data_IF_033464514251
#
_entry.id   IF_033464514251
#
_cell.length_a   1.000
_cell.length_b   1.000
_cell.length_c   1.000
_cell.angle_alpha   90.00
_cell.angle_beta   90.00
_cell.angle_gamma   90.00
#
_symmetry.space_group_name_H-M   'P 1'
#
loop_
_entity.id
_entity.type
_entity.pdbx_description
1 polymer ?
#
# COMPACT_ATOMS: atom_id res chain seq x y z
N UNK A 1 0.66 -52.98 7.17
CA UNK A 1 0.02 -51.77 8.14
C UNK A 1 0.73 -50.80 8.45
N UNK A 2 1.43 -50.19 7.28
CA UNK A 2 2.51 -48.99 7.82
C UNK A 2 1.79 -47.57 7.80
N UNK A 3 1.74 -46.63 8.74
CA UNK A 3 1.37 -44.98 9.18
C UNK A 3 1.81 -44.38 8.30
N UNK A 4 0.92 -43.40 7.50
CA UNK A 4 1.04 -42.79 7.03
C UNK A 4 0.92 -41.12 7.44
N UNK A 5 1.52 -41.01 8.53
CA UNK A 5 1.31 -39.57 9.07
C UNK A 5 2.36 -39.21 10.31
N UNK A 6 3.84 -39.38 9.54
CA UNK A 6 4.54 -38.49 10.20
C UNK A 6 5.50 -38.07 9.25
N UNK A 7 4.66 -36.57 8.62
CA UNK A 7 5.18 -35.09 8.10
C UNK A 7 6.69 -34.69 9.32
N UNK A 8 7.50 -34.63 8.48
CA UNK A 8 8.90 -33.76 9.12
C UNK A 8 8.32 -32.83 9.87
N UNK A 9 8.72 -32.59 10.96
CA UNK A 9 8.56 -31.90 11.34
C UNK A 9 10.10 -30.96 11.93
N UNK A 10 9.66 -29.77 10.76
CA UNK A 10 11.13 -28.55 10.83
C UNK A 10 11.79 -28.68 12.10
N UNK A 11 13.12 -28.19 12.44
CA UNK A 11 13.43 -28.06 13.71
C UNK A 11 13.42 -26.62 13.81
N UNK A 12 13.82 -26.46 14.86
CA UNK A 12 13.18 -24.90 15.47
C UNK A 12 13.95 -24.04 14.91
N UNK A 13 15.42 -24.12 14.46
CA UNK A 13 16.10 -23.30 13.83
C UNK A 13 15.52 -23.38 12.47
N UNK A 14 15.21 -24.32 11.43
CA UNK A 14 14.53 -23.84 10.30
C UNK A 14 13.63 -23.23 9.78
N UNK A 15 12.53 -23.18 10.90
CA UNK A 15 11.56 -22.21 11.15
C UNK A 15 12.39 -20.70 11.63
N UNK A 16 12.83 -20.63 12.49
CA UNK A 16 13.40 -19.48 12.60
C UNK A 16 13.93 -18.27 11.56
N UNK A 17 14.70 -19.20 10.55
CA UNK A 17 15.56 -18.77 9.62
C UNK A 17 14.55 -18.15 8.56
N UNK A 18 13.68 -19.40 8.22
CA UNK A 18 12.20 -18.83 7.34
C UNK A 18 11.70 -17.76 7.69
N UNK A 19 11.57 -17.75 9.19
CA UNK A 19 11.00 -15.99 9.45
C UNK A 19 11.00 -15.14 9.18
N UNK A 20 13.14 -15.23 9.50
CA UNK A 20 13.87 -13.93 8.88
C UNK A 20 13.96 -13.68 7.91
N UNK A 21 13.93 -14.37 7.14
CA UNK A 21 14.00 -14.49 5.40
C UNK A 21 12.90 -13.84 5.44
N UNK A 22 11.24 -14.43 5.70
CA UNK A 22 10.20 -13.80 5.21
C UNK A 22 10.81 -12.01 5.33
N UNK A 23 10.77 -11.57 6.64
CA UNK A 23 10.36 -10.47 7.27
C UNK A 23 11.82 -9.55 6.17
N UNK A 24 12.86 -9.60 5.87
CA UNK A 24 13.52 -9.52 4.97
C UNK A 24 13.29 -9.26 3.75
N UNK A 25 12.76 -10.09 3.04
CA UNK A 25 12.43 -9.98 2.05
C UNK A 25 11.33 -8.73 1.81
N UNK A 26 9.99 -9.01 2.99
CA UNK A 26 8.97 -7.83 3.12
C UNK A 26 9.99 -6.35 3.08
N UNK A 27 10.80 -6.21 3.50
CA UNK A 27 11.48 -4.87 4.07
C UNK A 27 12.20 -4.35 2.69
N UNK A 28 12.72 -5.49 2.04
CA UNK A 28 13.37 -5.18 0.56
C UNK A 28 12.16 -4.61 -0.02
N UNK A 29 11.12 -5.27 -0.05
CA UNK A 29 9.82 -5.62 -1.79
C UNK A 29 9.36 -3.63 -0.93
N UNK A 30 9.52 -3.78 0.37
CA UNK A 30 8.97 -2.41 0.64
C UNK A 30 9.84 -1.01 0.31
N UNK A 31 11.05 -1.29 0.55
CA UNK A 31 12.03 -0.57 -0.10
C UNK A 31 11.64 -0.38 -1.39
N UNK A 32 11.80 -1.58 -2.30
CA UNK A 32 11.91 -1.56 -3.65
C UNK A 32 10.23 -0.70 -4.02
N UNK A 33 9.22 -1.09 -3.55
CA UNK A 33 8.12 0.06 -3.93
C UNK A 33 8.27 2.03 -3.75
N UNK A 34 8.86 2.37 -2.19
CA UNK A 34 9.39 3.27 -2.33
C UNK A 34 10.05 3.84 -3.06
N UNK A 35 11.14 2.94 -3.73
CA UNK A 35 11.94 3.67 -4.96
C UNK A 35 11.00 3.73 -5.77
N UNK A 36 10.29 2.85 -6.61
CA UNK A 36 9.45 2.99 -7.47
C UNK A 36 8.74 4.44 -7.40
N UNK A 37 7.84 4.49 -6.22
CA UNK A 37 7.49 5.77 -6.37
C UNK A 37 7.97 7.01 -6.06
N UNK A 38 9.41 7.46 -5.78
CA UNK A 38 10.15 7.93 -6.32
C UNK A 38 10.52 8.48 -7.17
N UNK A 39 10.41 7.52 -8.43
CA UNK A 39 10.84 7.68 -9.69
C UNK A 39 10.01 8.13 -10.42
N UNK A 40 8.50 7.36 -10.10
CA UNK A 40 7.40 8.06 -11.04
C UNK A 40 7.29 9.25 -10.64
N UNK A 41 7.56 9.88 -9.14
CA UNK A 41 7.24 11.17 -8.51
C UNK A 41 8.43 12.34 -9.78
N UNK A 42 9.60 11.92 -10.04
CA UNK A 42 10.42 12.34 -10.71
C UNK A 42 9.99 12.49 -11.75
N UNK A 43 10.10 11.07 -12.47
CA UNK A 43 10.01 11.24 -13.82
C UNK A 43 8.67 12.07 -14.45
N UNK A 44 7.25 11.87 -13.62
CA UNK A 44 6.85 13.12 -13.89
C UNK A 44 7.70 14.67 -13.89
N UNK A 45 7.84 15.05 -13.13
CA UNK A 45 8.39 16.61 -12.53
C UNK A 45 9.36 16.45 -14.14
N UNK A 46 9.86 15.33 -14.75
CA UNK A 46 10.97 15.54 -15.66
C UNK A 46 10.29 15.88 -17.30
N UNK A 47 9.14 14.92 -17.30
CA UNK A 47 8.30 14.70 -18.36
C UNK A 47 7.04 16.17 -18.72
N UNK A 48 6.75 16.68 -17.46
CA UNK A 48 5.27 17.94 -17.32
C UNK A 48 6.12 19.25 -17.41
N UNK A 49 6.95 18.96 -16.74
CA UNK A 49 7.90 20.52 -15.89
C UNK A 49 6.51 20.97 -15.03
N UNK A 50 6.36 22.61 -15.44
CA UNK A 50 5.11 23.42 -14.79
C UNK A 50 4.11 22.55 -14.65
N UNK A 51 3.54 22.04 -15.67
CA UNK A 51 2.43 21.27 -16.07
C UNK A 51 2.14 20.21 -14.94
N UNK A 52 3.06 19.65 -14.11
CA UNK A 52 3.23 18.68 -13.43
C UNK A 52 2.46 19.43 -12.16
N UNK A 53 2.59 20.54 -11.86
CA UNK A 53 1.95 20.67 -10.36
C UNK A 53 0.30 20.74 -10.74
N UNK A 54 -0.17 20.69 -11.99
CA UNK A 54 -1.97 20.52 -12.40
C UNK A 54 -1.50 19.50 -11.91
N UNK A 55 -1.24 17.98 -12.86
CA UNK A 55 -1.55 16.89 -12.41
C UNK A 55 -1.60 16.40 -10.81
N UNK A 56 -0.32 16.75 -10.48
CA UNK A 56 -0.30 16.51 -8.96
C UNK A 56 -1.41 17.31 -7.93
N UNK A 57 -1.73 18.74 -7.97
CA UNK A 57 -3.01 19.05 -7.78
C UNK A 57 -4.34 17.97 -8.10
N UNK A 58 -4.65 17.38 -9.00
CA UNK A 58 -5.58 16.28 -9.59
C UNK A 58 -5.29 14.83 -8.89
N UNK A 59 -4.13 14.47 -8.91
CA UNK A 59 -3.57 13.70 -7.73
C UNK A 59 -3.12 13.70 -6.36
N UNK A 60 -3.49 14.93 -6.07
CA UNK A 60 -4.23 15.32 -4.55
C UNK A 60 -5.65 15.59 -4.35
N UNK A 61 -5.96 14.99 -4.91
CA UNK A 61 -7.79 14.94 -5.39
C UNK A 61 -8.00 13.91 -4.37
N UNK A 62 -8.31 14.39 -3.00
CA UNK A 62 -9.18 13.08 -1.68
C UNK A 62 -9.61 12.13 -2.22
N UNK A 63 -10.75 12.65 -2.95
CA UNK A 63 -11.22 11.50 -3.94
C UNK A 63 -10.52 10.31 -5.09
N UNK A 64 -9.61 10.67 -5.41
CA UNK A 64 -8.60 10.13 -6.28
C UNK A 64 -7.82 9.19 -5.28
N UNK A 65 -7.56 9.90 -4.05
CA UNK A 65 -7.03 8.87 -2.77
C UNK A 65 -8.15 7.71 -2.41
N UNK A 66 -9.41 7.92 -2.72
CA UNK A 66 -10.13 7.18 -2.15
C UNK A 66 -10.51 6.44 -3.02
N UNK A 67 -10.59 6.13 -4.28
CA UNK A 67 -10.68 5.21 -5.34
C UNK A 67 -9.27 4.36 -5.47
N UNK A 68 -8.52 5.05 -5.55
CA UNK A 68 -7.07 4.48 -5.09
C UNK A 68 -6.97 3.12 -4.08
N UNK A 69 -7.71 3.72 -2.93
CA UNK A 69 -7.20 2.72 -2.20
C UNK A 69 -8.18 1.54 -2.09
N UNK A 70 -9.71 1.86 -2.76
CA UNK A 70 -10.74 0.91 -3.33
C UNK A 70 -9.57 -0.12 -4.36
N UNK A 71 -9.34 0.05 -4.90
CA UNK A 71 -9.10 -0.80 -5.99
C UNK A 71 -7.81 -1.23 -5.91
N UNK A 72 -6.73 -0.63 -5.02
CA UNK A 72 -5.57 -1.48 -4.48
C UNK A 72 -6.41 -2.84 -3.45
N UNK A 73 -6.98 -2.34 -2.93
CA UNK A 73 -7.46 -3.20 -2.16
C UNK A 73 -8.09 -4.70 -2.42
N UNK A 74 -9.17 -4.01 -3.52
CA UNK A 74 -9.79 -4.86 -4.64
C UNK A 74 -8.62 -5.86 -4.90
N UNK A 75 -7.55 -5.17 -5.25
CA UNK A 75 -6.88 -6.19 -6.14
C UNK A 75 -5.69 -6.89 -5.08
N UNK A 76 -5.47 -6.60 -4.51
CA UNK A 76 -4.62 -7.78 -3.66
C UNK A 76 -5.57 -8.15 -2.65
N UNK A 77 -6.43 -8.23 -2.67
CA UNK A 77 -7.78 -8.79 -1.45
C UNK A 77 -7.27 -8.87 -0.14
N UNK A 78 -6.49 -8.03 0.27
CA UNK A 78 -6.28 -7.72 1.79
C UNK A 78 -5.97 -6.46 2.06
N UNK A 79 -7.15 -5.93 3.11
CA UNK A 79 -6.98 -4.60 3.65
C UNK A 79 -5.71 -4.36 4.40
N UNK A 80 -5.33 -5.12 5.21
CA UNK A 80 -3.63 -4.79 6.04
C UNK A 80 -2.70 -4.64 5.47
N UNK A 81 -2.95 -5.00 4.45
CA UNK A 81 -1.53 -5.48 3.35
C UNK A 81 -1.47 -3.75 2.77
N UNK A 82 -2.58 -3.64 2.21
CA UNK A 82 -3.10 -2.15 1.52
C UNK A 82 -2.79 -1.40 2.45
N UNK A 83 -3.13 -1.11 4.05
CA UNK A 83 -2.64 0.06 4.52
C UNK A 83 -1.57 0.09 4.77
N UNK A 84 -1.00 -1.49 5.38
CA UNK A 84 0.67 -1.46 5.14
C UNK A 84 1.61 -0.73 4.38
N UNK A 85 0.89 -1.06 2.94
CA UNK A 85 1.57 -0.47 1.77
C UNK A 85 1.64 1.36 1.84
N UNK A 86 0.45 1.77 1.91
CA UNK A 86 0.02 2.97 2.03
C UNK A 86 0.95 3.66 3.17
N UNK A 87 1.22 3.01 4.49
CA UNK A 87 1.97 3.85 5.47
C UNK A 87 3.48 3.87 5.36
N UNK A 88 3.87 2.37 4.42
CA UNK A 88 5.19 2.59 3.52
C UNK A 88 5.15 4.12 3.04
N UNK A 89 4.25 4.03 2.02
CA UNK A 89 4.01 5.41 0.66
C UNK A 89 4.34 6.58 1.50
N UNK A 90 3.85 6.95 3.16
CA UNK A 90 3.72 8.24 3.37
C UNK A 90 5.15 8.03 4.36
N UNK A 91 5.33 7.15 5.03
CA UNK A 91 6.99 7.08 5.22
C UNK A 91 7.97 7.84 3.69
N UNK A 92 7.74 7.37 2.73
CA UNK A 92 8.24 7.31 1.26
C UNK A 92 8.18 9.24 0.74
N UNK A 93 6.73 9.55 1.75
CA UNK A 93 6.99 11.49 1.21
C UNK A 93 5.12 11.56 0.47
N UNK A 94 4.78 10.24 0.32
CA UNK A 94 3.49 10.59 -0.31
C UNK A 94 2.31 11.39 1.27
N UNK A 95 1.97 12.56 0.81
CA UNK A 95 1.02 13.52 1.94
C UNK A 95 0.43 12.66 2.20
N UNK A 96 0.38 12.96 4.08
CA UNK A 96 -1.11 12.55 5.10
C UNK A 96 -2.10 12.70 4.19
N UNK A 97 -2.58 14.10 4.08
CA UNK A 97 -4.19 14.29 3.69
C UNK A 97 -4.54 13.39 2.29
N UNK A 98 -3.84 12.26 1.54
CA UNK A 98 -4.14 11.61 0.46
C UNK A 98 -4.09 10.76 0.98
N UNK A 99 -3.16 9.83 1.78
CA UNK A 99 -3.17 8.53 2.25
C UNK A 99 -4.31 8.62 3.59
N UNK A 100 -5.06 9.26 3.65
CA UNK A 100 -6.13 9.30 4.64
C UNK A 100 -6.84 8.81 3.54
N UNK A 101 -7.33 9.58 3.11
CA UNK A 101 -8.75 8.69 1.56
C UNK A 101 -8.21 7.37 1.40
N UNK A 102 -7.11 7.44 0.89
CA UNK A 102 -6.39 5.97 0.57
C UNK A 102 -6.63 4.65 1.81
N UNK A 103 -6.84 5.11 2.83
CA UNK A 103 -6.80 3.94 3.75
C UNK A 103 -8.40 3.89 4.22
N UNK A 104 -9.34 4.98 3.87
CA UNK A 104 -10.46 4.88 4.20
C UNK A 104 -11.15 4.07 2.91
N UNK A 105 -10.56 4.17 1.67
CA UNK A 105 -10.73 3.68 -0.03
C UNK A 105 -10.08 1.97 0.61
N UNK A 106 -9.24 1.64 1.57
CA UNK A 106 -8.75 0.41 1.34
C UNK A 106 -10.24 -0.26 1.99
N UNK A 107 -10.56 0.62 3.20
CA UNK A 107 -11.34 -0.64 3.72
C UNK A 107 -13.14 -0.65 3.34
N UNK A 108 -13.55 0.39 2.40
CA UNK A 108 -14.45 0.38 1.55
C UNK A 108 -14.08 -1.03 0.44
N UNK A 109 -12.81 -1.01 0.03
CA UNK A 109 -12.26 -2.23 -1.18
C UNK A 109 -11.95 -3.65 -0.03
N UNK A 110 -12.75 -3.45 0.88
CA UNK A 110 -12.56 -4.58 1.67
C UNK A 110 -14.06 -5.56 2.11
N UNK A 111 -14.31 -4.49 1.31
CA UNK A 111 -16.45 -4.83 1.08
C UNK A 111 -16.60 -5.96 -0.12
N UNK A 112 -15.73 -5.54 -1.79
CA UNK A 112 -15.47 -6.28 -2.33
C UNK A 112 -15.35 -7.09 -2.16
N UNK A 113 -14.08 -7.70 -1.36
CA UNK A 113 -13.32 -9.15 -1.37
C UNK A 113 -13.89 -9.41 -0.33
N UNK A 114 -14.82 -9.53 0.56
CA UNK A 114 -15.99 -9.90 1.25
C UNK A 114 -17.03 -10.38 0.77
N UNK A 115 -17.58 -9.04 -0.05
CA UNK A 115 -18.36 -10.03 -1.60
C UNK A 115 -17.91 -11.32 -2.10
N UNK A 116 -16.57 -11.15 -2.65
CA UNK A 116 -16.27 -12.36 -3.05
C UNK A 116 -16.21 -13.43 -2.54
N UNK A 117 -15.62 -13.75 -1.35
CA UNK A 117 -14.97 -14.56 -0.41
C UNK A 117 -16.89 -15.37 0.17
N UNK A 118 -17.38 -14.32 0.40
CA UNK A 118 -19.12 -15.12 0.48
C UNK A 118 -19.83 -15.81 -0.63
N UNK A 119 -19.37 -15.35 -1.93
CA UNK A 119 -19.83 -16.29 -2.89
C UNK A 119 -18.83 -17.31 -3.11
N UNK A 120 -17.82 -17.88 -2.87
CA UNK A 120 -17.01 -18.95 -2.53
C UNK A 120 -17.60 -20.11 -1.67
N UNK A 121 -18.54 -19.77 -0.86
CA UNK A 121 -19.55 -21.01 0.57
C UNK A 121 -20.98 -21.20 -0.49
N UNK A 122 -20.99 -20.48 -1.87
CA UNK A 122 -22.47 -20.83 -2.68
C UNK A 122 -22.15 -22.42 -3.25
N UNK A 123 -21.19 -23.18 -3.59
CA UNK A 123 -21.02 -24.88 -3.41
C UNK A 123 -21.31 -25.60 -2.69
N UNK A 124 -21.19 -24.97 -1.20
CA UNK A 124 -21.72 -25.85 -0.14
C UNK A 124 -22.69 -25.79 0.69
N UNK A 125 -22.88 -25.53 2.17
CA UNK A 125 -24.66 -26.23 2.57
C UNK A 125 -25.53 -24.33 2.81
N UNK A 126 -26.78 -24.63 2.68
CA UNK A 126 -27.37 -23.33 2.28
C UNK A 126 -27.34 -22.59 3.54
N UNK A 127 -26.50 -22.96 4.47
CA UNK A 127 -26.73 -22.79 5.79
C UNK A 127 -25.24 -21.95 6.05
N UNK A 128 -24.07 -22.64 5.59
CA UNK A 128 -22.96 -21.93 5.01
C UNK A 128 -23.02 -20.57 4.54
N UNK A 129 -23.50 -20.70 3.28
CA UNK A 129 -23.49 -19.53 2.70
C UNK A 129 -24.23 -18.53 3.25
N UNK A 130 -25.41 -18.47 3.90
CA UNK A 130 -26.36 -17.53 4.45
C UNK A 130 -25.50 -16.92 5.66
N UNK A 131 -24.82 -17.72 6.34
CA UNK A 131 -23.72 -17.21 7.67
C UNK A 131 -23.07 -16.24 6.88
N UNK A 132 -22.13 -16.73 6.11
CA UNK A 132 -21.20 -16.04 5.27
C UNK A 132 -21.36 -14.91 4.67
N UNK A 133 -22.58 -14.33 4.03
CA UNK A 133 -23.27 -13.64 3.21
C UNK A 133 -23.50 -12.33 4.03
N UNK A 134 -24.22 -13.29 5.83
CA UNK A 134 -24.55 -12.68 6.81
C UNK A 134 -23.27 -11.68 7.16
N UNK A 135 -22.34 -12.18 7.25
CA UNK A 135 -21.43 -11.66 7.93
C UNK A 135 -20.56 -10.61 6.97
N UNK A 136 -20.44 -10.69 6.15
CA UNK A 136 -20.30 -9.90 4.62
C UNK A 136 -20.94 -8.86 4.88
N UNK A 137 -22.50 -9.08 4.83
CA UNK A 137 -23.12 -7.88 4.43
C UNK A 137 -22.95 -6.71 6.01
N UNK A 138 -22.82 -7.41 6.76
CA UNK A 138 -22.64 -6.29 7.84
C UNK A 138 -21.61 -6.27 8.17
N UNK A 139 -20.55 -6.62 7.46
CA UNK A 139 -19.17 -5.52 7.75
C UNK A 139 -19.34 -4.46 6.63
N UNK A 140 -19.97 -4.89 5.33
CA UNK A 140 -19.97 -4.22 4.18
C UNK A 140 -20.59 -2.64 4.65
N UNK A 141 -22.03 -3.05 5.34
CA UNK A 141 -22.29 -1.85 5.65
C UNK A 141 -21.61 -0.85 6.49
N UNK A 142 -21.25 -1.54 7.41
CA UNK A 142 -20.16 -1.02 8.34
C UNK A 142 -18.67 0.03 7.51
N UNK A 143 -18.54 -0.76 6.99
CA UNK A 143 -16.87 -0.08 6.00
C UNK A 143 -17.75 0.73 5.21
N UNK A 144 -18.90 0.79 4.85
CA UNK A 144 -19.72 1.84 3.50
C UNK A 144 -19.98 2.84 5.28
N UNK A 145 -20.60 3.15 5.99
CA UNK A 145 -21.17 3.86 6.60
C UNK A 145 -20.02 4.44 7.06
N UNK A 146 -18.75 3.98 7.98
CA UNK A 146 -17.67 4.47 8.19
C UNK A 146 -17.12 5.58 7.38
N UNK A 147 -17.11 5.13 5.98
CA UNK A 147 -16.70 5.99 4.64
C UNK A 147 -17.48 6.65 4.52
N UNK A 148 -18.99 7.17 4.72
CA UNK A 148 -19.82 7.76 4.62
C UNK A 148 -19.68 8.98 4.96
N UNK A 149 -19.50 8.79 6.38
CA UNK A 149 -20.01 9.91 7.73
C UNK A 149 -17.96 10.01 7.87
N UNK A 150 -17.05 9.47 7.64
CA UNK A 150 -15.26 9.97 8.39
C UNK A 150 -15.01 10.83 6.65
N UNK A 151 -15.55 10.16 5.85
CA UNK A 151 -14.79 10.81 4.69
C UNK A 151 -15.45 12.46 4.31
N UNK A 152 -16.65 13.02 4.36
CA UNK A 152 -17.30 13.84 4.38
C UNK A 152 -16.62 15.22 5.75
N UNK A 153 -16.58 14.46 6.84
CA UNK A 153 -15.84 15.21 7.74
C UNK A 153 -14.80 15.48 7.32
N UNK A 154 -13.43 14.38 6.50
CA UNK A 154 -12.31 14.64 6.93
C UNK A 154 -12.36 15.83 5.89
N UNK A 155 -12.88 15.79 4.32
CA UNK A 155 -12.50 16.68 3.59
C UNK A 155 -13.19 17.96 4.10
N UNK A 156 -14.36 18.33 5.26
CA UNK A 156 -14.73 19.37 5.80
C UNK A 156 -13.65 19.98 6.95
N UNK A 157 -13.16 19.26 7.91
CA UNK A 157 -12.94 19.65 8.98
C UNK A 157 -11.50 19.28 9.28
N UNK A 158 -10.73 18.24 8.55
CA UNK A 158 -9.29 17.27 8.55
C UNK A 158 -9.37 16.84 10.06
N UNK A 159 -10.14 16.47 10.99
CA UNK A 159 -9.92 15.81 12.23
C UNK A 159 -8.60 14.17 12.08
N UNK A 160 -8.68 13.89 11.13
CA UNK A 160 -7.73 12.41 11.38
C UNK A 160 -6.46 13.55 11.00
N UNK A 161 -6.39 14.26 9.72
CA UNK A 161 -5.23 14.38 9.71
C UNK A 161 -4.82 15.35 10.80
N UNK A 162 -5.61 16.19 11.53
CA UNK A 162 -5.17 17.17 12.81
C UNK A 162 -4.72 16.26 13.80
N UNK A 163 -5.35 15.29 13.74
CA UNK A 163 -5.05 13.79 15.16
C UNK A 163 -3.75 12.96 14.29
N UNK A 164 -3.69 13.11 12.92
CA UNK A 164 -2.11 12.58 12.45
C UNK A 164 -1.00 13.82 12.66
N UNK A 165 -1.22 14.66 12.73
CA UNK A 165 -0.08 15.85 13.11
C UNK A 165 0.39 15.81 14.53
N UNK A 166 -0.72 15.60 15.43
CA UNK A 166 -0.66 15.91 16.93
C UNK A 166 -0.08 14.22 17.25
N UNK A 167 -0.31 13.95 16.90
CA UNK A 167 0.31 12.18 16.64
C UNK A 167 2.02 12.34 16.77
N UNK A 168 2.20 12.95 15.42
CA UNK A 168 3.29 12.91 15.52
C UNK A 168 4.62 14.22 15.92
N UNK A 169 3.49 15.09 16.20
CA UNK A 169 4.41 15.60 16.97
C UNK A 169 4.40 15.32 18.64
N UNK A 170 3.73 14.29 19.27
CA UNK A 170 4.20 14.12 20.49
C UNK A 170 5.28 13.07 19.97
N UNK A 171 5.26 12.30 19.08
CA UNK A 171 7.01 11.44 19.22
C UNK A 171 8.34 12.16 18.74
N UNK A 172 8.07 13.49 18.08
CA UNK A 172 9.36 14.46 17.37
C UNK A 172 9.85 15.21 18.47
N UNK A 173 8.53 15.69 19.34
CA UNK A 173 8.78 17.04 20.36
C UNK A 173 8.63 18.29 19.90
N UNK A 174 8.73 19.59 21.14
CA UNK A 174 7.77 20.68 20.22
C UNK A 174 9.81 21.08 19.73
N UNK A 175 10.61 20.50 19.08
CA UNK A 175 11.62 21.00 18.54
C UNK A 175 11.19 21.15 16.96
N UNK A 176 11.16 22.59 16.35
CA UNK A 176 11.28 23.20 14.98
C UNK A 176 11.90 21.94 13.76
N UNK A 177 11.74 20.63 14.22
CA UNK A 177 12.60 19.61 13.26
C UNK A 177 11.10 19.75 11.58
N UNK A 178 11.71 20.31 11.35
CA UNK A 178 10.88 19.80 9.50
C UNK A 178 11.24 18.62 9.42
N UNK A 179 10.10 18.18 8.50
CA UNK A 179 10.50 16.72 7.95
C UNK A 179 11.01 16.66 7.18
N UNK A 180 12.12 17.52 6.64
CA UNK A 180 13.12 17.74 5.71
C UNK A 180 14.28 17.03 6.95
N UNK A 181 14.42 17.03 7.83
CA UNK A 181 16.02 16.69 8.31
C UNK A 181 15.40 15.22 8.95
N UNK A 182 14.17 14.94 8.59
CA UNK A 182 13.94 13.35 9.10
C UNK A 182 13.99 12.83 7.56
N UNK A 183 14.11 12.85 6.53
CA UNK A 183 14.40 12.39 4.94
C UNK A 183 15.52 11.07 5.13
N UNK A 184 15.19 10.44 6.11
CA UNK A 184 15.62 8.71 5.93
C UNK A 184 15.51 8.03 4.88
N UNK A 185 13.99 8.35 4.41
CA UNK A 185 13.49 7.82 3.50
C UNK A 185 13.80 7.96 2.11
N UNK A 186 14.18 9.06 2.00
CA UNK A 186 14.51 9.98 0.34
C UNK A 186 16.01 9.63 0.71
N UNK A 187 17.05 9.81 1.70
CA UNK A 187 18.14 9.36 1.72
C UNK A 187 18.26 7.97 1.69
N UNK A 188 17.36 6.81 1.63
CA UNK A 188 17.77 5.81 1.23
C UNK A 188 17.43 5.63 -0.26
N UNK A 189 16.51 6.62 -0.27
CA UNK A 189 15.74 6.08 -2.07
C UNK A 189 16.60 6.85 -3.08
N UNK A 190 17.09 7.81 -2.30
CA UNK A 190 18.05 8.75 -3.57
C UNK A 190 18.80 8.06 -4.10
N UNK A 191 20.14 7.44 -3.74
CA UNK A 191 21.17 6.79 -5.02
C UNK A 191 20.16 6.14 -5.90
N UNK A 192 19.56 4.88 -5.13
CA UNK A 192 18.94 3.96 -6.53
C UNK A 192 18.14 4.88 -7.19
N UNK A 193 17.55 5.70 -7.14
CA UNK A 193 16.50 6.66 -7.96
C UNK A 193 17.18 7.34 -8.70
N UNK A 194 18.53 8.04 -8.50
CA UNK A 194 19.85 9.06 -9.10
C UNK A 194 20.29 7.63 -9.76
N UNK A 195 20.82 6.51 -9.52
CA UNK A 195 20.97 5.71 -10.36
C UNK A 195 20.52 4.95 -11.80
N UNK A 196 18.82 5.33 -11.16
CA UNK A 196 17.74 4.72 -12.42
C UNK A 196 17.79 5.80 -13.79
N UNK A 197 17.71 7.42 -12.57
CA UNK A 197 17.94 8.45 -13.92
C UNK A 197 19.54 8.52 -14.75
N UNK A 198 20.57 8.52 -14.27
CA UNK A 198 21.51 7.91 -15.25
C UNK A 198 21.49 7.06 -16.24
N UNK A 199 20.66 5.87 -15.69
CA UNK A 199 20.29 4.67 -16.54
C UNK A 199 19.45 5.41 -17.74
N UNK A 200 18.62 6.15 -17.39
CA UNK A 200 17.64 6.28 -18.18
C UNK A 200 18.18 8.06 -19.29
N UNK A 201 19.28 8.57 -18.50
CA UNK A 201 19.79 9.83 -19.37
C UNK A 201 20.35 9.76 -20.83
N UNK A 202 19.97 8.65 -21.12
CA UNK A 202 20.44 8.60 -23.20
C UNK A 202 19.37 9.18 -23.66
N UNK A 203 18.41 9.43 -23.21
CA UNK A 203 16.99 9.84 -23.73
C UNK A 203 16.69 11.42 -23.33
N UNK A 204 16.66 12.23 -24.51
CA UNK A 204 15.92 13.52 -24.90
C UNK A 204 14.66 13.69 -24.00
N UNK A 205 14.70 14.94 -22.81
CA UNK A 205 14.10 15.42 -21.63
C UNK A 205 12.69 14.29 -21.33
N UNK A 206 11.59 14.66 -22.28
CA UNK A 206 10.45 14.03 -22.22
C UNK A 206 10.57 13.00 -22.28
N UNK A 207 10.98 12.09 -22.64
CA UNK A 207 11.10 10.77 -23.00
C UNK A 207 11.95 9.91 -22.06
N UNK A 208 12.97 10.90 -21.09
CA UNK A 208 13.23 10.06 -20.40
C UNK A 208 12.74 10.15 -19.29
N UNK A 209 12.12 11.27 -18.99
CA UNK A 209 10.69 11.58 -17.83
C UNK A 209 10.15 10.37 -18.29
N UNK A 210 9.65 9.74 -19.52
CA UNK A 210 8.58 9.18 -19.46
C UNK A 210 8.79 7.52 -18.84
N UNK A 211 10.18 7.26 -19.35
CA UNK A 211 10.62 5.83 -19.87
C UNK A 211 11.21 5.90 -17.65
N UNK A 212 10.78 6.75 -16.75
CA UNK A 212 11.11 7.07 -15.59
C UNK A 212 9.53 6.48 -14.82
N UNK A 213 9.09 6.82 -15.22
CA UNK A 213 7.62 6.74 -15.14
C UNK A 213 7.65 5.32 -15.51
N UNK A 214 7.47 4.35 -16.38
CA UNK A 214 7.11 3.41 -17.17
C UNK A 214 8.29 2.32 -15.98
N UNK A 215 9.26 2.78 -16.02
CA UNK A 215 10.22 1.86 -14.79
C UNK A 215 9.18 1.96 -13.23
N UNK A 216 9.06 2.91 -12.76
CA UNK A 216 8.65 3.53 -11.58
C UNK A 216 7.32 2.46 -11.29
N UNK A 217 6.36 2.44 -12.73
CA UNK A 217 5.18 2.04 -12.19
C UNK A 217 5.63 0.46 -12.29
N UNK A 218 6.59 0.13 -13.09
CA UNK A 218 6.76 -1.70 -13.25
C UNK A 218 7.14 -1.99 -11.56
N UNK A 219 8.25 -1.39 -11.28
CA UNK A 219 8.94 -1.35 -10.08
C UNK A 219 7.70 -1.69 -8.59
N UNK A 220 6.95 -0.74 -8.86
CA UNK A 220 5.48 -0.48 -7.64
C UNK A 220 4.71 -1.96 -7.93
N UNK A 221 4.50 -2.24 -9.30
CA UNK A 221 3.72 -3.12 -9.64
C UNK A 221 4.15 -4.61 -9.00
N UNK A 222 5.55 -4.64 -9.26
CA UNK A 222 6.37 -6.04 -9.24
C UNK A 222 6.37 -5.85 -7.74
N UNK A 223 6.74 -4.81 -7.17
CA UNK A 223 6.96 -4.99 -5.38
C UNK A 223 5.36 -5.38 -4.78
N UNK A 224 4.64 -4.46 -5.34
CA UNK A 224 2.86 -5.24 -5.29
C UNK A 224 2.38 -6.45 -5.43
N UNK A 225 3.32 -7.04 -6.54
CA UNK A 225 2.80 -8.65 -7.04
C UNK A 225 3.53 -9.06 -5.71
N UNK A 226 4.75 -9.07 -5.51
CA UNK A 226 5.44 -9.84 -4.58
C UNK A 226 4.90 -9.98 -3.22
N UNK A 227 4.51 -8.72 -2.58
CA UNK A 227 4.64 -9.04 -1.69
C UNK A 227 2.66 -9.75 -1.39
N UNK A 228 1.94 -9.10 -1.97
CA UNK A 228 0.43 -10.04 -2.22
C UNK A 228 0.88 -11.62 -1.89
N UNK A 229 1.60 -12.05 -3.22
CA UNK A 229 2.56 -13.56 -3.38
C UNK A 229 3.12 -14.11 -2.04
N UNK A 230 3.60 -13.56 -1.59
CA UNK A 230 4.42 -13.61 -0.37
C UNK A 230 3.83 -13.91 0.59
N UNK A 231 2.83 -12.74 0.61
CA UNK A 231 1.89 -13.25 2.18
C UNK A 231 0.67 -14.27 1.76
N UNK A 232 0.38 -14.97 0.67
CA UNK A 232 -0.60 -15.48 0.38
C UNK A 232 -0.16 -16.76 0.52
N UNK A 233 0.87 -16.68 0.17
CA UNK A 233 2.07 -18.41 0.21
C UNK A 233 2.30 -18.71 1.53
N UNK A 234 2.86 -17.49 2.63
CA UNK A 234 3.02 -17.97 3.79
C UNK A 234 1.56 -18.04 4.54
N UNK A 235 0.55 -17.89 3.94
CA UNK A 235 -0.40 -17.85 4.86
C UNK A 235 -0.94 -19.67 4.02
N UNK A 236 -0.74 -19.94 2.74
CA UNK A 236 -0.76 -21.10 2.33
C UNK A 236 -0.24 -22.25 2.94
N UNK A 237 0.98 -22.02 3.78
CA UNK A 237 2.50 -23.11 4.22
C UNK A 237 2.38 -23.33 5.48
N UNK A 238 1.41 -22.98 6.02
CA UNK A 238 0.58 -23.24 7.42
C UNK A 238 -0.40 -23.97 7.73
#
# INVERSE_FOLDING_TARGET
MSDPLLKPSLSPTASRRKTFLSWLAVFALVYLLLVGIGVVSRGFRTTFGDEAQQLFAFAENPFVGLVVGIISTALVQSSSATTSIIVGLVAGGLPVPIAIPMIMGSNIGTSITNGIASLGFVGGSKEEFKQAFAASTVLDLFNLLAALIFFPLEILFHPLEFLSRASANLFLGDSDLSVDDFDLVGAMIRPVRDSIRSATGFLPGPYNGILQILIGIGLVFAAVYFLVQGVTEGLQAR
#
